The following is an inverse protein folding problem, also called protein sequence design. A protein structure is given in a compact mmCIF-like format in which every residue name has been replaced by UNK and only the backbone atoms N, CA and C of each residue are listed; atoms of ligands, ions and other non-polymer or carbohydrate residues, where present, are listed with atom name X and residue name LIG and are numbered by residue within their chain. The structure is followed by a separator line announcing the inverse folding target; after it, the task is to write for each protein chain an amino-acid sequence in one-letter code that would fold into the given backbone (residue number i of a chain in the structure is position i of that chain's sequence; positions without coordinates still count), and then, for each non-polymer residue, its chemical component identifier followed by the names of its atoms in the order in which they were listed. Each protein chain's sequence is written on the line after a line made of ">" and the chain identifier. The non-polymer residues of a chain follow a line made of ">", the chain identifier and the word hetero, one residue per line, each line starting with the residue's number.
data_IF_248825976957
#
_entry.id   IF_248825976957
#
_cell.length_a   1.000
_cell.length_b   1.000
_cell.length_c   1.000
_cell.angle_alpha   90.00
_cell.angle_beta   90.00
_cell.angle_gamma   90.00
#
_symmetry.space_group_name_H-M   'P 1'
#
loop_
_entity.id
_entity.type
_entity.pdbx_description
1 polymer ?
#
# COMPACT_ATOMS: atom_id res chain seq x y z
N UNK A 1 -21.22 -2.55 2.17
CA UNK A 1 -20.92 -1.10 2.21
C UNK A 1 -20.40 -0.18 0.69
N UNK A 2 -20.39 0.61 0.29
CA UNK A 2 -20.26 1.49 -0.78
C UNK A 2 -18.44 1.35 -0.65
N UNK A 3 -17.06 1.02 -1.14
CA UNK A 3 -16.08 1.85 -1.04
C UNK A 3 -15.47 1.98 -1.87
N UNK A 4 -15.09 3.30 -1.53
CA UNK A 4 -13.79 3.98 -2.42
C UNK A 4 -12.72 3.35 -2.67
N UNK A 5 -12.55 3.47 -3.91
CA UNK A 5 -11.29 2.75 -4.19
C UNK A 5 -10.38 4.29 -4.53
N UNK A 6 -8.79 3.95 -3.40
CA UNK A 6 -8.05 4.62 -3.37
C UNK A 6 -7.11 4.37 -3.62
N UNK A 7 -5.88 4.66 -4.31
CA UNK A 7 -4.37 4.60 -4.74
C UNK A 7 -3.92 5.67 -4.23
N UNK A 8 -2.96 5.80 -3.69
CA UNK A 8 -2.25 6.60 -2.92
C UNK A 8 -1.14 6.51 -3.08
N UNK A 9 -0.60 8.09 -3.99
CA UNK A 9 0.88 8.37 -4.53
C UNK A 9 1.17 9.13 -3.42
N UNK A 10 2.04 8.86 -2.49
CA UNK A 10 3.17 9.70 -1.80
C UNK A 10 4.19 10.00 -2.40
N UNK A 11 3.70 11.12 -3.36
CA UNK A 11 4.64 12.70 -4.02
C UNK A 11 5.10 13.29 -1.70
N UNK A 12 5.96 12.47 -1.73
CA UNK A 12 6.80 13.13 -0.56
C UNK A 12 7.53 13.95 -1.67
N UNK A 13 7.22 15.36 -1.39
CA UNK A 13 7.72 16.31 -1.79
C UNK A 13 9.08 16.46 -2.17
N UNK A 14 9.29 16.29 -3.63
CA UNK A 14 10.46 16.22 -4.64
C UNK A 14 10.42 17.87 -4.77
N UNK A 15 10.04 18.96 -4.09
CA UNK A 15 10.50 20.30 -4.20
C UNK A 15 10.95 20.38 -2.62
N UNK A 16 12.16 19.63 -1.84
CA UNK A 16 12.90 19.52 -1.89
C UNK A 16 14.35 20.27 -2.28
N UNK A 17 14.24 20.82 -3.30
CA UNK A 17 15.64 20.82 -4.68
C UNK A 17 16.01 22.26 -3.20
N UNK A 18 16.13 21.98 -2.23
CA UNK A 18 17.10 22.62 -1.30
C UNK A 18 18.50 21.79 -0.51
N UNK A 19 19.66 22.08 -1.07
CA UNK A 19 21.15 21.66 -0.09
C UNK A 19 21.01 20.95 1.10
N UNK A 20 21.70 19.98 0.67
CA UNK A 20 22.31 18.75 1.72
C UNK A 20 22.22 19.40 2.96
N UNK A 21 22.75 20.47 3.14
CA UNK A 21 22.64 20.88 4.64
C UNK A 21 21.08 21.37 5.06
N UNK A 22 19.77 21.02 5.09
CA UNK A 22 18.74 21.59 5.33
C UNK A 22 18.30 20.25 6.39
N UNK A 23 19.01 19.61 6.06
CA UNK A 23 18.74 17.95 7.15
C UNK A 23 18.77 18.10 8.36
N UNK A 24 19.51 19.18 9.17
CA UNK A 24 19.50 19.22 10.62
C UNK A 24 18.53 20.07 11.62
N UNK A 25 17.83 20.72 10.49
CA UNK A 25 16.76 21.53 11.02
C UNK A 25 15.80 20.31 10.90
N UNK A 26 14.82 19.32 11.33
CA UNK A 26 13.58 19.37 11.19
C UNK A 26 12.92 19.91 12.03
N UNK A 27 11.96 20.75 10.59
CA UNK A 27 11.44 21.93 11.03
C UNK A 27 10.27 20.44 11.09
N UNK A 28 9.25 20.72 11.92
CA UNK A 28 7.52 19.79 12.50
C UNK A 28 6.99 19.93 11.30
N UNK A 29 7.40 18.94 10.32
CA UNK A 29 6.14 18.39 9.78
C UNK A 29 4.73 18.12 10.42
N UNK A 30 3.86 19.20 9.32
CA UNK A 30 2.65 18.60 9.98
C UNK A 30 1.60 18.37 9.09
N UNK A 31 0.61 17.50 9.53
CA UNK A 31 -0.06 17.05 8.58
C UNK A 31 -1.02 17.41 7.58
N UNK A 32 -0.81 18.91 7.73
CA UNK A 32 -0.88 20.04 6.19
C UNK A 32 0.15 19.96 5.63
N UNK A 33 1.08 19.80 5.66
CA UNK A 33 2.14 19.63 4.74
C UNK A 33 2.18 18.28 3.95
N UNK A 34 1.01 17.41 4.06
CA UNK A 34 0.95 16.56 3.13
C UNK A 34 -0.68 16.84 2.30
N UNK A 35 -0.90 16.79 1.24
CA UNK A 35 -1.69 16.64 0.28
C UNK A 35 -2.05 14.89 0.18
N UNK A 36 -3.25 14.40 -0.25
CA UNK A 36 -2.91 13.13 -0.23
C UNK A 36 -4.15 13.28 -1.53
N UNK A 37 -4.04 12.27 -2.89
CA UNK A 37 -4.77 12.26 -4.05
C UNK A 37 -5.01 10.61 -4.09
N UNK A 38 -5.75 10.45 -4.81
CA UNK A 38 -6.41 8.86 -5.49
C UNK A 38 -5.82 8.71 -7.17
N UNK A 39 -5.98 7.87 -6.78
CA UNK A 39 -5.19 7.64 -8.65
C UNK A 39 -6.05 8.46 -9.81
N UNK A 40 -7.06 8.68 -9.19
CA UNK A 40 -8.12 9.87 -10.45
C UNK A 40 -7.84 11.42 -9.99
N UNK A 41 -6.60 11.68 -9.20
CA UNK A 41 -6.39 12.84 -8.88
C UNK A 41 -7.25 13.70 -7.96
N UNK A 42 -8.38 12.94 -7.29
CA UNK A 42 -8.87 13.72 -6.67
C UNK A 42 -8.02 13.54 -4.96
N UNK A 43 -8.84 14.78 -4.14
CA UNK A 43 -8.33 14.99 -2.90
C UNK A 43 -8.92 13.60 -2.12
N UNK A 44 -7.88 12.92 -1.17
CA UNK A 44 -8.77 12.28 -0.36
C UNK A 44 -8.89 12.76 0.97
N UNK A 45 -10.21 12.29 1.43
CA UNK A 45 -10.14 12.74 3.09
C UNK A 45 -9.57 11.70 3.99
N UNK A 46 -8.58 11.41 4.49
CA UNK A 46 -7.93 10.16 5.03
C UNK A 46 -7.94 10.64 6.73
N UNK A 47 -9.21 11.54 7.22
CA UNK A 47 -9.06 11.85 8.72
C UNK A 47 -10.37 11.04 8.74
N UNK A 48 -11.28 10.24 8.02
CA UNK A 48 -12.45 9.52 8.20
C UNK A 48 -11.92 7.73 8.87
N UNK A 49 -12.55 7.08 9.58
CA UNK A 49 -11.93 6.02 10.00
C UNK A 49 -12.14 4.91 8.79
N UNK A 50 -12.07 5.56 7.60
CA UNK A 50 -12.51 4.28 6.15
C UNK A 50 -10.93 3.51 5.97
N UNK A 51 -10.83 2.82 5.80
CA UNK A 51 -9.54 2.17 5.39
C UNK A 51 -8.58 3.00 4.44
N UNK A 52 -7.61 3.43 4.23
CA UNK A 52 -6.55 3.82 3.20
C UNK A 52 -5.76 2.95 2.58
N UNK A 53 -5.49 2.30 0.67
CA UNK A 53 -4.99 1.50 0.77
C UNK A 53 -4.15 2.27 -0.17
N UNK A 54 -3.01 1.46 -0.58
CA UNK A 54 -2.08 1.82 -1.70
C UNK A 54 -1.06 1.13 -1.56
N UNK A 55 -0.40 1.22 -2.78
CA UNK A 55 0.41 0.35 -3.66
C UNK A 55 2.12 1.18 -3.64
N UNK A 56 2.69 0.45 -2.87
CA UNK A 56 4.35 0.91 -2.82
C UNK A 56 5.22 0.34 -4.07
N UNK A 57 5.92 0.93 -5.01
CA UNK A 57 6.81 -0.05 -5.18
C UNK A 57 7.93 0.18 -4.65
N UNK A 58 9.11 -0.82 -3.83
CA UNK A 58 10.23 -0.79 -3.45
C UNK A 58 11.36 -1.56 -4.46
N UNK A 59 11.70 -0.32 -4.76
CA UNK A 59 13.11 -0.67 -5.78
C UNK A 59 13.25 -0.48 -6.87
N UNK A 60 11.84 -0.23 -7.30
CA UNK A 60 11.74 -0.19 -8.53
C UNK A 60 11.23 -1.46 -8.99
N UNK A 61 11.25 -2.45 -8.42
CA UNK A 61 11.52 -4.13 -8.61
C UNK A 61 10.62 -5.11 -8.38
N UNK A 62 9.82 -4.58 -6.90
CA UNK A 62 8.80 -5.16 -5.86
C UNK A 62 7.69 -4.06 -5.77
N UNK A 63 6.28 -4.56 -6.10
CA UNK A 63 5.09 -3.96 -5.53
C UNK A 63 4.74 -4.75 -4.28
N UNK A 64 4.50 -3.63 -3.39
CA UNK A 64 3.54 -3.88 -2.11
C UNK A 64 1.84 -3.22 -1.99
N UNK A 65 0.91 -3.77 -1.65
CA UNK A 65 -0.01 -3.09 -0.63
C UNK A 65 0.07 -2.70 0.51
N UNK A 66 -0.42 -1.75 0.99
CA UNK A 66 -0.52 -1.33 2.49
C UNK A 66 -2.32 -1.15 2.50
N UNK A 67 -2.30 -1.40 3.68
CA UNK A 67 -3.81 -0.62 4.25
C UNK A 67 -3.95 -0.24 5.60
N UNK A 68 -4.26 1.04 5.51
CA UNK A 68 -4.10 1.77 7.02
C UNK A 68 -5.27 1.64 7.75
N UNK A 69 -5.77 0.98 9.02
CA UNK A 69 -6.92 0.66 9.22
C UNK A 69 -6.98 1.20 10.47
N UNK A 70 -8.01 2.09 10.56
CA UNK A 70 -7.95 2.83 12.36
C UNK A 70 -8.13 2.03 13.26
N UNK A 71 -9.62 1.33 12.91
CA UNK A 71 -10.65 0.96 14.14
C UNK A 71 -10.80 -0.61 13.78
N UNK A 72 -11.18 -1.46 14.28
CA UNK A 72 -11.52 -1.31 15.79
C UNK A 72 -9.89 -0.67 16.48
N UNK A 73 -8.90 -1.30 15.84
CA UNK A 73 -7.44 -1.16 16.35
C UNK A 73 -6.82 -0.69 15.21
N UNK A 74 -5.86 0.77 15.96
CA UNK A 74 -5.33 1.20 14.86
C UNK A 74 -3.95 0.40 14.19
N UNK A 75 -3.78 -0.22 12.71
CA UNK A 75 -2.59 -0.73 12.67
C UNK A 75 -2.32 -0.75 11.24
N UNK A 76 -1.08 -0.94 10.47
CA UNK A 76 -0.87 -1.10 9.05
C UNK A 76 -0.77 -2.44 8.67
N UNK A 77 -1.24 -2.93 7.57
CA UNK A 77 -1.35 -3.76 7.12
C UNK A 77 -0.46 -3.88 5.42
N UNK A 78 0.54 -5.15 5.73
CA UNK A 78 1.41 -5.14 4.41
C UNK A 78 0.96 -6.41 4.34
N UNK A 79 0.71 -6.18 2.97
CA UNK A 79 0.18 -7.59 1.69
C UNK A 79 1.57 -7.58 0.87
N UNK A 80 2.37 -8.62 1.35
CA UNK A 80 3.79 -8.88 0.42
C UNK A 80 2.79 -10.08 -0.28
N UNK A 81 3.09 -10.55 -1.64
CA UNK A 81 2.39 -11.11 -1.97
C UNK A 81 3.35 -12.39 -2.15
N UNK A 82 4.89 -12.38 -2.22
CA UNK A 82 5.53 -13.15 -1.91
C UNK A 82 5.99 -14.22 -0.45
N UNK A 83 4.46 -13.80 0.81
CA UNK A 83 4.36 -14.42 2.14
C UNK A 83 5.05 -13.57 2.50
N UNK A 84 5.40 -13.86 4.25
CA UNK A 84 5.51 -13.33 5.26
C UNK A 84 7.09 -13.67 4.83
N UNK A 85 8.20 -12.13 4.92
CA UNK A 85 9.52 -12.06 4.59
C UNK A 85 10.29 -13.08 5.89
N UNK A 86 11.00 -13.65 6.08
CA UNK A 86 11.15 -14.39 7.07
C UNK A 86 12.79 -14.20 7.45
N UNK A 87 12.30 -13.13 8.17
CA UNK A 87 13.29 -12.24 9.23
C UNK A 87 13.38 -12.50 10.87
N UNK A 88 14.14 -13.30 11.32
CA UNK A 88 13.71 -13.15 12.83
C UNK A 88 13.69 -12.25 13.76
N UNK A 89 13.65 -10.54 12.98
CA UNK A 89 13.40 -9.65 13.71
C UNK A 89 11.94 -9.29 13.68
N UNK A 90 11.25 -10.10 12.89
CA UNK A 90 9.93 -9.35 12.02
C UNK A 90 9.87 -8.58 11.22
N UNK A 91 8.76 -7.28 11.17
CA UNK A 91 8.59 -6.19 10.36
C UNK A 91 9.83 -5.11 10.79
N UNK A 92 10.50 -4.71 9.41
CA UNK A 92 11.13 -4.00 9.27
C UNK A 92 11.29 -2.60 8.25
N UNK A 93 12.42 -1.71 8.34
CA UNK A 93 11.85 -0.65 7.15
C UNK A 93 12.48 -1.69 5.85
N UNK A 94 13.07 -2.48 5.80
CA UNK A 94 13.50 -3.32 4.57
C UNK A 94 12.03 -3.94 4.21
N UNK A 95 11.09 -4.11 4.56
CA UNK A 95 9.65 -4.47 4.34
C UNK A 95 8.89 -3.13 4.30
N UNK A 96 8.92 -1.79 5.06
CA UNK A 96 8.14 -0.48 5.21
C UNK A 96 9.07 -0.02 4.62
N UNK A 97 8.54 1.28 3.68
CA UNK A 97 9.50 2.40 3.52
C UNK A 97 9.59 3.13 5.10
N UNK A 98 10.69 4.09 5.40
CA UNK A 98 10.71 4.57 6.47
C UNK A 98 9.81 6.26 6.14
N UNK A 99 9.27 6.37 4.81
CA UNK A 99 8.20 7.62 4.19
C UNK A 99 7.15 7.35 4.64
N UNK A 100 6.66 5.80 4.61
CA UNK A 100 5.18 5.77 5.03
C UNK A 100 5.05 5.94 6.52
N UNK A 101 5.84 5.39 7.45
CA UNK A 101 6.09 5.75 8.67
C UNK A 101 6.02 6.68 9.50
N UNK A 102 7.08 7.68 8.97
CA UNK A 102 7.20 9.17 9.13
C UNK A 102 5.69 10.03 8.56
N UNK A 103 4.97 9.44 7.09
CA UNK A 103 3.89 10.39 7.07
C UNK A 103 3.05 9.67 7.85
N UNK A 104 2.59 8.70 8.78
CA UNK A 104 1.55 8.05 9.30
C UNK A 104 1.78 9.00 11.13
N UNK A 105 3.13 8.71 11.34
CA UNK A 105 3.57 9.19 12.44
C UNK A 105 3.08 10.88 12.72
N UNK A 106 2.95 11.49 11.25
CA UNK A 106 2.78 12.97 11.11
C UNK A 106 1.16 12.99 11.27
N UNK A 107 0.68 12.34 10.69
CA UNK A 107 -1.21 12.47 10.07
C UNK A 107 -1.80 11.53 11.29
N UNK A 108 -1.47 10.97 12.08
CA UNK A 108 -2.36 10.20 12.73
C UNK A 108 -1.04 9.93 14.50
N UNK A 109 -0.68 11.17 14.97
CA UNK A 109 0.08 11.43 15.74
C UNK A 109 -0.63 10.89 17.22
N UNK A 110 -1.58 10.74 17.57
CA UNK A 110 -2.58 10.10 18.79
C UNK A 110 -2.16 8.02 18.28
N UNK A 111 -1.58 7.71 17.83
CA UNK A 111 -1.08 6.63 17.35
C UNK A 111 0.24 6.86 17.13
N UNK A 112 0.77 6.51 18.36
CA UNK A 112 2.23 5.94 18.47
C UNK A 112 2.85 4.73 17.92
N UNK A 113 4.22 4.82 17.25
CA UNK A 113 4.65 3.52 16.88
C UNK A 113 4.38 3.04 15.80
N UNK A 114 3.77 3.66 14.61
CA UNK A 114 3.31 2.49 13.40
C UNK A 114 4.44 1.82 13.15
N UNK A 115 5.32 1.03 13.19
CA UNK A 115 6.25 0.82 12.75
C UNK A 115 5.76 -1.01 13.30
N UNK A 116 5.90 -0.69 14.67
CA UNK A 116 5.62 -1.40 15.91
C UNK A 116 3.71 -1.88 15.48
N UNK A 117 3.22 -1.38 15.12
CA UNK A 117 1.84 -1.75 15.11
C UNK A 117 1.66 -2.40 13.43
N UNK A 118 2.77 -2.22 12.42
CA UNK A 118 2.39 -2.92 11.37
C UNK A 118 2.38 -4.62 11.83
N UNK A 119 1.57 -4.80 10.90
CA UNK A 119 1.28 -6.46 10.86
C UNK A 119 1.49 -7.01 9.07
N UNK A 120 1.71 -8.23 9.28
CA UNK A 120 1.72 -9.09 7.74
C UNK A 120 0.20 -9.35 7.56
N UNK A 121 -0.63 -9.11 6.55
CA UNK A 121 -1.51 -9.44 5.71
C UNK A 121 -1.59 -10.38 5.20
N UNK A 122 -0.12 -10.54 4.53
CA UNK A 122 -0.05 -12.20 3.87
C UNK A 122 0.98 -12.55 4.25
N UNK A 123 0.35 -14.01 5.10
CA UNK A 123 1.65 -15.15 5.59
C UNK A 123 2.11 -15.88 5.01
N UNK A 124 1.63 -16.50 3.87
CA UNK A 124 1.94 -17.48 3.34
C UNK A 124 2.27 -16.99 1.92
N UNK A 125 2.66 -18.08 0.97
CA UNK A 125 3.51 -17.37 -0.04
C UNK A 125 2.28 -17.46 -0.91
N UNK A 126 1.50 -16.64 -1.66
CA UNK A 126 0.32 -16.51 -2.19
C UNK A 126 1.00 -16.42 -3.89
N UNK A 127 2.36 -15.57 -4.27
CA UNK A 127 2.63 -15.48 -5.65
C UNK A 127 3.99 -16.17 -5.49
N UNK A 128 3.79 -17.33 -6.38
CA UNK A 128 5.13 -17.88 -7.40
C UNK A 128 5.98 -17.67 -7.83
N UNK A 129 5.15 -16.75 -9.04
CA UNK A 129 6.13 -16.07 -10.34
C UNK A 129 7.12 -14.59 -9.60
N UNK A 130 7.80 -14.88 -10.47
CA UNK A 130 8.87 -13.48 -10.01
C UNK A 130 7.95 -12.67 -10.47
N UNK A 131 6.96 -11.95 -11.14
CA UNK A 131 6.43 -10.64 -11.90
C UNK A 131 5.34 -10.52 -11.83
N UNK A 132 4.51 -11.22 -10.66
CA UNK A 132 3.30 -10.74 -10.64
C UNK A 132 2.36 -9.80 -9.34
N UNK A 133 3.82 -9.15 -8.74
CA UNK A 133 3.49 -8.74 -7.16
C UNK A 133 2.62 -7.54 -7.54
N UNK A 134 2.98 -6.77 -8.84
CA UNK A 134 1.75 -6.06 -9.34
C UNK A 134 0.39 -6.28 -9.48
N UNK A 135 0.07 -7.09 -9.69
CA UNK A 135 -1.03 -7.82 -10.19
C UNK A 135 -1.75 -8.20 -8.92
N UNK A 136 -0.84 -9.39 -8.20
CA UNK A 136 -1.54 -9.12 -6.98
C UNK A 136 -1.88 -8.27 -5.88
N UNK A 137 -1.11 -7.38 -5.66
CA UNK A 137 -1.57 -5.67 -5.25
C UNK A 137 -2.75 -5.47 -5.96
N UNK A 138 -3.12 -5.33 -7.37
CA UNK A 138 -4.32 -4.88 -7.62
C UNK A 138 -5.08 -5.56 -7.18
N UNK A 139 -5.32 -7.01 -6.82
CA UNK A 139 -6.53 -8.09 -6.79
C UNK A 139 -6.68 -7.77 -5.33
N UNK A 140 -5.37 -7.80 -4.30
CA UNK A 140 -6.03 -6.96 -3.06
C UNK A 140 -6.45 -5.86 -2.85
N UNK A 141 -6.40 -5.22 -3.68
CA UNK A 141 -6.92 -3.42 -3.39
C UNK A 141 -8.59 -3.88 -3.62
N UNK A 142 -8.67 -4.73 -4.94
CA UNK A 142 -9.96 -4.86 -5.37
C UNK A 142 -10.72 -5.60 -4.43
N UNK A 143 -10.01 -7.12 -3.18
CA UNK A 143 -11.13 -7.50 -2.16
C UNK A 143 -10.74 -6.26 -0.92
N UNK A 144 -10.00 -5.48 -0.66
CA UNK A 144 -10.20 -4.62 0.44
C UNK A 144 -11.08 -3.71 0.06
N UNK A 145 -10.99 -3.35 -1.71
CA UNK A 145 -12.26 -2.85 -2.24
C UNK A 145 -13.56 -3.09 -2.06
N UNK A 146 -13.74 -4.38 -1.14
CA UNK A 146 -14.95 -5.09 -1.20
C UNK A 146 -15.46 -5.12 0.42
N UNK A 147 -14.53 -4.53 0.95
CA UNK A 147 -14.21 -5.05 2.24
C UNK A 147 -14.16 -6.41 3.34
N UNK A 148 -13.21 -6.96 2.25
CA UNK A 148 -12.34 -8.34 2.99
C UNK A 148 -11.43 -7.62 3.68
N UNK A 149 -11.21 -8.71 5.24
CA UNK A 149 -10.39 -8.27 5.93
C UNK A 149 -9.00 -8.65 5.41
N UNK A 150 -7.94 -8.73 6.50
CA UNK A 150 -6.81 -9.07 6.12
C UNK A 150 -6.50 -11.21 5.91
N UNK A 151 -7.25 -11.27 7.35
CA UNK A 151 -7.20 -13.20 7.32
C UNK A 151 -7.96 -13.51 5.69
N UNK A 152 -9.66 -13.10 5.30
CA UNK A 152 -10.03 -13.58 4.29
C UNK A 152 -9.22 -13.28 2.85
N UNK A 153 -8.43 -12.46 2.76
CA UNK A 153 -7.55 -12.06 1.45
C UNK A 153 -6.53 -13.26 2.01
N UNK A 154 -5.86 -13.63 3.08
CA UNK A 154 -4.96 -14.33 3.11
C UNK A 154 -5.02 -15.54 2.99
N UNK A 155 -6.59 -15.97 3.09
CA UNK A 155 -6.92 -17.40 2.97
C UNK A 155 -7.42 -17.52 1.62
N UNK A 156 -8.42 -16.71 0.78
CA UNK A 156 -8.72 -16.90 -0.11
C UNK A 156 -8.16 -16.97 -1.78
N UNK A 157 -6.66 -16.08 -1.75
CA UNK A 157 -6.24 -15.74 -2.75
C UNK A 157 -5.05 -16.62 -2.85
N UNK A 158 -4.80 -17.42 -4.35
CA UNK A 158 -3.20 -17.73 -4.07
C UNK A 158 -2.87 -18.00 -6.03
N UNK A 159 -2.23 -18.44 -6.06
CA UNK A 159 -1.31 -18.01 -7.97
C UNK A 159 -2.48 -18.23 -8.56
N UNK A 160 -3.32 -19.28 -8.65
CA UNK A 160 -4.47 -19.30 -9.70
C UNK A 160 -5.09 -18.03 -9.56
N UNK A 161 -6.35 -17.43 -8.63
CA UNK A 161 -6.52 -16.06 -8.06
C UNK A 161 -5.83 -15.53 -9.05
N UNK A 162 -4.42 -14.75 -8.68
CA UNK A 162 -4.07 -13.78 -9.13
C UNK A 162 -3.47 -14.14 -10.77
N UNK A 163 -3.27 -15.14 -11.25
CA UNK A 163 -3.26 -15.85 -12.91
C UNK A 163 -4.31 -15.28 -13.54
N UNK A 164 -6.01 -15.62 -12.72
CA UNK A 164 -6.62 -15.55 -13.17
C UNK A 164 -6.86 -13.56 -13.43
N UNK A 165 -7.28 -13.05 -12.65
CA UNK A 165 -7.42 -11.76 -12.44
C UNK A 165 -6.28 -10.93 -13.70
N UNK A 166 -5.01 -11.54 -13.25
CA UNK A 166 -4.33 -10.80 -14.68
C UNK A 166 -5.44 -10.71 -16.16
N UNK A 167 -5.54 -11.94 -16.42
CA UNK A 167 -5.97 -12.35 -17.68
C UNK A 167 -7.53 -11.79 -17.77
N UNK A 168 -8.53 -11.48 -16.82
CA UNK A 168 -9.75 -10.48 -16.72
C UNK A 168 -8.72 -9.22 -16.70
N UNK A 169 -8.03 -8.62 -16.55
CA UNK A 169 -7.45 -7.14 -16.71
C UNK A 169 -7.15 -6.79 -17.77
N UNK A 170 -6.41 -7.72 -18.68
CA UNK A 170 -6.08 -7.65 -20.14
C UNK A 170 -7.11 -8.01 -21.04
N UNK A 171 -8.12 -8.48 -21.06
CA UNK A 171 -9.58 -8.39 -21.40
C UNK A 171 -10.22 -7.42 -21.45
N UNK A 172 -9.95 -6.63 -19.86
CA UNK A 172 -10.70 -5.67 -20.13
C UNK A 172 -10.13 -4.57 -20.44
N UNK A 173 -8.63 -4.07 -20.80
CA UNK A 173 -7.73 -3.45 -21.21
C UNK A 173 -8.11 -3.31 -22.90
N UNK A 174 -7.98 -4.64 -23.13
CA UNK A 174 -8.09 -4.76 -24.58
C UNK A 174 -9.97 -4.25 -25.34
N UNK A 175 -10.44 -4.53 -23.99
CA UNK A 175 -12.27 -3.98 -24.94
C UNK A 175 -12.36 -2.65 -24.42
N UNK A 176 -11.32 -1.63 -23.72
CA UNK A 176 -11.49 -0.83 -23.81
C UNK A 176 -10.31 0.55 -24.76
N UNK A 177 -9.86 -0.85 -25.77
CA UNK A 177 -8.83 -0.39 -26.88
C UNK A 177 -7.44 0.23 -26.29
N UNK A 178 -7.32 -0.22 -25.10
CA UNK A 178 -5.72 -0.70 -25.02
C UNK A 178 -4.92 -1.23 -25.13
N UNK A 179 -4.30 -0.96 -25.98
CA UNK A 179 -3.74 -2.34 -26.85
C UNK A 179 -1.76 -1.95 -26.03
N UNK A 180 -1.91 -3.01 -25.24
CA UNK A 180 -0.60 -3.21 -24.42
C UNK A 180 0.65 -3.72 -25.67
N UNK A 181 1.45 -3.49 -26.54
CA UNK A 181 2.71 -3.88 -27.30
C UNK A 181 3.64 -4.61 -26.10
N UNK A 182 3.45 -5.88 -25.57
CA UNK A 182 5.15 -5.82 -25.11
C UNK A 182 4.64 -6.52 -23.39
#
# INVERSE_FOLDING_TARGET
>A
MPTAFYHFHLEAAVKAAGSPWRRRCRSHRTKRDYQVRDVLGRVVDYDRDTPLVFIVNVGQIHWNLFRVQLSPTPKLQLFEPMGRLASRSGISYRSVPRAVIEWLDVCYPQYKCWLERTVSAITDKQQISGFDCGVACLLYADKCGRGLSGEEINDEIDQQAITSFRKQLQLQLEAHGVSFDG
#
